data_IF_749329857083
#
_entry.id   IF_749329857083
#
_cell.length_a   1.000
_cell.length_b   1.000
_cell.length_c   1.000
_cell.angle_alpha   90.00
_cell.angle_beta   90.00
_cell.angle_gamma   90.00
#
_symmetry.space_group_name_H-M   'P 1'
#
loop_
_entity.id
_entity.type
_entity.pdbx_description
1 polymer ?
#
# COMPACT_ATOMS: atom_id res chain seq x y z
N UNK A 1 7.36 21.28 -3.26
CA UNK A 1 6.98 22.25 -2.54
C UNK A 1 7.28 21.50 -1.23
N UNK A 2 6.36 20.74 -0.80
CA UNK A 2 6.16 19.55 0.39
C UNK A 2 7.88 19.37 0.21
N UNK A 3 8.48 18.54 -0.24
CA UNK A 3 10.20 17.60 0.18
C UNK A 3 10.88 19.37 0.32
N UNK A 4 10.92 20.14 -0.44
CA UNK A 4 11.67 21.04 -0.32
C UNK A 4 11.53 21.86 1.01
N UNK A 5 10.10 22.11 1.11
CA UNK A 5 10.05 23.06 2.56
C UNK A 5 10.53 22.45 4.07
N UNK A 6 10.14 21.17 3.71
CA UNK A 6 10.80 20.02 4.99
C UNK A 6 11.80 19.62 4.93
N UNK A 7 12.97 20.15 4.10
CA UNK A 7 14.45 20.22 4.06
C UNK A 7 14.74 18.37 3.93
N UNK A 8 13.81 17.49 3.46
CA UNK A 8 13.74 15.92 3.24
C UNK A 8 14.78 15.94 2.52
N UNK A 9 15.29 16.51 1.21
CA UNK A 9 15.88 15.85 -0.29
C UNK A 9 15.21 14.52 -0.77
N UNK A 10 15.66 14.56 -2.01
CA UNK A 10 15.50 13.18 -2.35
C UNK A 10 16.43 12.73 -3.09
N UNK A 11 16.01 11.48 -3.18
CA UNK A 11 16.91 10.47 -4.14
C UNK A 11 16.30 9.77 -5.42
N UNK A 12 16.53 9.99 -6.49
CA UNK A 12 16.27 9.21 -7.39
C UNK A 12 15.82 7.86 -8.00
N UNK A 13 15.40 6.68 -7.67
CA UNK A 13 15.52 5.74 -8.21
C UNK A 13 15.31 4.98 -9.23
N UNK A 14 16.26 3.86 -9.46
CA UNK A 14 16.22 3.40 -10.94
C UNK A 14 15.35 2.19 -10.86
N UNK A 15 13.80 2.09 -10.70
CA UNK A 15 12.64 1.25 -10.55
C UNK A 15 13.19 -0.28 -11.85
N UNK A 16 13.91 0.43 -13.03
CA UNK A 16 14.01 -0.31 -13.78
C UNK A 16 15.09 -1.09 -13.99
N UNK A 17 15.97 -0.83 -12.53
CA UNK A 17 16.99 -1.82 -12.77
C UNK A 17 16.59 -3.02 -11.91
N UNK A 18 16.82 -4.38 -12.25
CA UNK A 18 16.46 -5.48 -11.69
C UNK A 18 17.30 -6.69 -12.07
N UNK A 19 17.46 -7.42 -11.17
CA UNK A 19 18.07 -8.89 -10.68
C UNK A 19 17.52 -10.16 -10.27
N UNK A 20 16.80 -11.03 -11.59
CA UNK A 20 16.24 -12.15 -10.99
C UNK A 20 16.84 -13.07 -11.12
N UNK A 21 17.15 -14.07 -10.40
CA UNK A 21 17.84 -15.49 -10.08
C UNK A 21 16.95 -16.57 -10.26
N UNK A 22 17.67 -17.41 -10.94
CA UNK A 22 17.34 -19.13 -10.20
C UNK A 22 18.51 -19.80 -10.51
N UNK A 23 18.14 -21.12 -9.76
CA UNK A 23 19.07 -22.04 -9.77
C UNK A 23 20.82 -21.69 -9.16
N UNK A 24 20.71 -20.47 -7.83
CA UNK A 24 21.87 -19.38 -7.87
C UNK A 24 22.00 -18.42 -8.88
N UNK A 25 22.12 -18.55 -9.78
CA UNK A 25 22.69 -17.53 -11.12
C UNK A 25 21.74 -16.70 -11.36
N UNK A 26 21.83 -15.82 -11.75
CA UNK A 26 21.38 -14.38 -12.61
C UNK A 26 20.56 -15.12 -13.61
N UNK A 27 19.24 -15.13 -14.05
CA UNK A 27 18.91 -15.41 -15.33
C UNK A 27 19.71 -14.70 -16.22
N UNK A 28 19.90 -15.13 -17.85
CA UNK A 28 20.24 -14.72 -19.09
C UNK A 28 19.39 -13.06 -19.58
N UNK A 29 20.21 -12.88 -20.24
CA UNK A 29 19.12 -11.41 -21.41
C UNK A 29 17.86 -12.31 -22.11
N UNK A 30 18.55 -13.35 -22.68
CA UNK A 30 17.33 -14.35 -23.63
C UNK A 30 16.01 -14.35 -22.78
N UNK A 31 16.57 -14.87 -21.64
CA UNK A 31 15.14 -15.40 -20.94
C UNK A 31 14.55 -14.28 -20.38
N UNK A 32 15.04 -12.52 -20.15
CA UNK A 32 14.41 -11.73 -19.39
C UNK A 32 13.93 -11.04 -20.81
N UNK A 33 14.27 -11.14 -21.95
CA UNK A 33 13.42 -10.27 -23.22
C UNK A 33 12.00 -11.33 -23.46
N UNK A 34 12.08 -13.02 -23.33
CA UNK A 34 11.33 -13.83 -23.42
C UNK A 34 10.10 -13.75 -22.76
N UNK A 35 10.50 -13.36 -21.03
CA UNK A 35 9.71 -12.55 -19.58
C UNK A 35 9.42 -11.82 -20.36
N UNK A 36 9.59 -10.99 -20.67
CA UNK A 36 9.56 -9.38 -20.36
C UNK A 36 8.18 -9.46 -21.89
N UNK A 37 8.57 -10.01 -23.30
CA UNK A 37 7.59 -10.05 -24.06
C UNK A 37 5.99 -10.96 -23.72
N UNK A 38 6.65 -12.03 -23.08
CA UNK A 38 5.53 -13.24 -22.47
C UNK A 38 4.25 -12.18 -21.43
N UNK A 39 4.89 -11.29 -20.43
CA UNK A 39 4.25 -10.58 -19.60
C UNK A 39 3.68 -9.51 -20.35
N UNK A 40 3.93 -8.48 -21.41
CA UNK A 40 3.17 -7.64 -22.36
C UNK A 40 1.85 -8.44 -22.42
N UNK A 41 2.05 -9.21 -23.44
CA UNK A 41 1.36 -9.87 -24.24
C UNK A 41 0.22 -10.09 -23.33
N UNK A 42 0.87 -11.29 -22.32
CA UNK A 42 -0.62 -11.07 -20.77
C UNK A 42 -1.40 -10.29 -20.58
N UNK A 43 -0.67 -9.14 -19.76
CA UNK A 43 -1.36 -8.55 -19.36
C UNK A 43 -2.02 -7.37 -20.30
N UNK A 44 -1.85 -7.42 -21.81
CA UNK A 44 -2.84 -7.07 -22.82
C UNK A 44 -3.91 -7.76 -23.00
N UNK A 45 -4.07 -8.85 -22.96
CA UNK A 45 -5.10 -9.73 -22.83
C UNK A 45 -5.71 -9.63 -21.36
N UNK A 46 -5.24 -9.21 -20.17
CA UNK A 46 -5.80 -8.78 -19.17
C UNK A 46 -6.61 -7.47 -19.27
N UNK A 47 -5.84 -6.40 -20.16
CA UNK A 47 -6.51 -4.92 -20.27
C UNK A 47 -7.42 -5.19 -21.26
N UNK A 48 -7.55 -6.58 -21.95
CA UNK A 48 -8.99 -6.60 -22.83
C UNK A 48 -10.03 -7.52 -22.00
N UNK A 49 -9.43 -8.53 -21.03
CA UNK A 49 -10.68 -8.83 -20.09
C UNK A 49 -11.39 -8.10 -19.47
N UNK A 50 -10.69 -7.04 -18.97
CA UNK A 50 -10.75 -6.11 -18.38
C UNK A 50 -12.61 -5.24 -18.54
N UNK A 51 -12.07 -5.18 -20.37
CA UNK A 51 -13.58 -4.39 -20.67
C UNK A 51 -14.50 -4.89 -20.81
N UNK A 52 -14.85 -6.60 -20.57
CA UNK A 52 -16.07 -7.17 -20.63
C UNK A 52 -16.02 -7.69 -19.62
N UNK A 53 -15.57 -7.17 -18.53
CA UNK A 53 -15.44 -7.85 -16.96
C UNK A 53 -16.66 -7.42 -16.06
N UNK A 54 -17.45 -7.98 -15.58
CA UNK A 54 -18.29 -7.93 -14.58
C UNK A 54 -17.31 -7.17 -13.58
N UNK A 55 -18.24 -6.41 -12.86
CA UNK A 55 -17.58 -5.34 -11.13
C UNK A 55 -17.14 -6.36 -10.58
N UNK A 56 -17.92 -7.88 -9.96
CA UNK A 56 -17.73 -8.70 -9.29
C UNK A 56 -15.96 -9.34 -9.69
N UNK A 57 -16.10 -9.48 -10.67
CA UNK A 57 -14.51 -10.19 -11.19
C UNK A 57 -13.37 -10.04 -10.35
N UNK A 58 -12.01 -10.83 -10.13
CA UNK A 58 -11.18 -10.20 -9.33
C UNK A 58 -9.81 -10.44 -10.49
N UNK A 59 -9.03 -10.31 -10.24
CA UNK A 59 -7.82 -10.96 -10.99
C UNK A 59 -7.07 -11.87 -10.99
N UNK A 60 -7.71 -12.91 -9.91
CA UNK A 60 -7.76 -14.09 -10.03
C UNK A 60 -7.90 -14.30 -11.46
N UNK A 61 -9.08 -14.46 -12.21
CA UNK A 61 -9.50 -14.92 -13.20
C UNK A 61 -7.89 -14.59 -14.38
N UNK A 62 -7.17 -13.43 -13.91
CA UNK A 62 -6.07 -13.50 -14.79
C UNK A 62 -4.72 -14.17 -15.03
N UNK A 63 -4.39 -14.70 -13.41
CA UNK A 63 -3.63 -15.59 -13.01
C UNK A 63 -4.27 -16.85 -13.13
N UNK A 64 -5.55 -17.50 -13.63
CA UNK A 64 -5.70 -18.64 -14.00
C UNK A 64 -5.71 -19.09 -15.27
N UNK A 65 -5.77 -17.76 -16.16
CA UNK A 65 -5.21 -17.78 -17.54
C UNK A 65 -3.76 -17.32 -17.63
N UNK A 66 -2.65 -17.38 -16.89
CA UNK A 66 -1.79 -17.39 -17.22
C UNK A 66 -0.59 -18.78 -18.17
N UNK A 67 -0.45 -18.27 -19.11
CA UNK A 67 -0.02 -18.93 -20.03
C UNK A 67 0.71 -20.50 -19.40
N UNK A 68 0.52 -21.69 -20.61
CA UNK A 68 0.70 -23.01 -20.24
C UNK A 68 2.45 -22.68 -20.93
N UNK A 69 3.20 -21.65 -20.58
CA UNK A 69 5.00 -22.02 -20.77
C UNK A 69 5.50 -23.23 -20.41
N UNK A 70 7.00 -22.85 -20.72
CA UNK A 70 8.08 -23.48 -19.99
C UNK A 70 8.16 -23.15 -18.17
N UNK A 71 9.11 -23.70 -17.39
CA UNK A 71 8.50 -23.49 -16.00
C UNK A 71 9.39 -22.23 -15.56
N UNK A 72 10.32 -21.63 -16.30
CA UNK A 72 10.92 -20.73 -16.36
C UNK A 72 10.01 -19.86 -16.21
N UNK A 73 9.55 -19.80 -17.30
CA UNK A 73 8.50 -18.37 -18.32
C UNK A 73 7.09 -18.40 -16.87
N UNK A 74 6.47 -19.39 -16.78
CA UNK A 74 5.81 -19.51 -15.70
C UNK A 74 5.99 -19.00 -14.68
N UNK A 75 7.25 -19.29 -13.55
CA UNK A 75 7.62 -18.23 -12.77
C UNK A 75 7.87 -17.05 -12.79
N UNK A 76 8.98 -16.46 -14.04
CA UNK A 76 9.12 -15.53 -14.02
C UNK A 76 7.02 -14.32 -14.03
N UNK A 77 6.40 -15.01 -15.00
CA UNK A 77 5.44 -14.31 -15.41
C UNK A 77 4.56 -14.32 -13.38
N UNK A 78 4.42 -15.47 -12.84
CA UNK A 78 4.22 -15.09 -11.54
C UNK A 78 4.29 -14.00 -10.73
N UNK A 79 5.86 -14.09 -10.74
CA UNK A 79 7.01 -13.05 -9.85
C UNK A 79 6.40 -11.79 -10.32
N UNK A 80 6.35 -11.32 -11.59
CA UNK A 80 6.20 -10.09 -12.16
C UNK A 80 4.87 -9.45 -11.95
N UNK A 81 4.07 -10.50 -11.89
CA UNK A 81 2.93 -10.19 -11.45
C UNK A 81 2.51 -9.64 -9.93
N UNK A 82 3.22 -10.06 -9.34
CA UNK A 82 3.18 -10.28 -7.36
C UNK A 82 3.95 -8.68 -7.83
N UNK A 83 5.27 -8.42 -8.25
CA UNK A 83 5.91 -7.08 -8.04
C UNK A 83 5.49 -6.54 -8.81
N UNK A 84 4.48 -6.24 -9.65
CA UNK A 84 4.05 -4.79 -11.00
C UNK A 84 2.31 -5.29 -10.16
N UNK A 85 1.90 -5.64 -9.60
CA UNK A 85 0.64 -5.84 -9.52
C UNK A 85 0.23 -5.66 -8.05
N UNK A 86 1.01 -6.54 -7.40
CA UNK A 86 0.08 -7.07 -5.94
C UNK A 86 0.69 -6.39 -4.72
N UNK A 87 2.11 -6.15 -5.35
CA UNK A 87 2.98 -5.52 -3.99
C UNK A 87 2.42 -4.02 -4.66
N UNK A 88 2.35 -3.39 -5.28
CA UNK A 88 1.95 -1.90 -5.57
C UNK A 88 0.75 -1.63 -5.10
N UNK A 89 -0.46 -2.59 -5.40
CA UNK A 89 -1.52 -2.24 -4.89
C UNK A 89 -1.99 -2.80 -3.65
N UNK A 90 -1.12 -3.70 -2.62
CA UNK A 90 -1.06 -4.09 -1.76
C UNK A 90 -1.82 -5.01 -1.42
N UNK A 91 -2.81 -6.02 -2.29
CA UNK A 91 -3.54 -6.78 -2.96
C UNK A 91 -2.89 -7.90 -2.93
N UNK A 92 -4.26 -8.83 -2.82
CA UNK A 92 -4.41 -10.33 -3.26
C UNK A 92 -5.24 -10.50 -4.48
N UNK A 93 -4.73 -11.30 -5.49
CA UNK A 93 -5.45 -11.31 -7.16
C UNK A 93 -6.65 -11.38 -6.87
N UNK A 94 -7.09 -12.32 -5.76
CA UNK A 94 -8.77 -12.90 -5.58
C UNK A 94 -9.31 -12.13 -5.06
N UNK A 95 -9.20 -10.98 -4.41
CA UNK A 95 -9.67 -9.67 -3.85
C UNK A 95 -9.63 -8.31 -5.11
N UNK A 96 -8.94 -8.45 -5.90
CA UNK A 96 -8.31 -7.12 -6.47
C UNK A 96 -9.23 -6.86 -7.75
N UNK A 97 -9.95 -5.80 -8.20
CA UNK A 97 -10.22 -5.55 -9.27
C UNK A 97 -10.15 -6.26 -10.82
N UNK A 98 -10.86 -6.72 -11.38
CA UNK A 98 -10.28 -7.03 -13.04
C UNK A 98 -10.74 -6.00 -13.66
N UNK A 99 -11.70 -5.32 -12.78
CA UNK A 99 -12.44 -4.33 -14.09
C UNK A 99 -11.81 -2.63 -14.02
N UNK A 100 -11.35 -2.65 -12.72
CA UNK A 100 -10.67 -1.14 -11.90
C UNK A 100 -9.71 -1.28 -11.26
N UNK A 101 -8.87 -2.35 -10.90
CA UNK A 101 -7.30 -2.17 -10.65
C UNK A 101 -6.25 -1.20 -10.99
N UNK A 102 -6.39 -0.93 -12.45
CA UNK A 102 -5.57 0.32 -13.00
C UNK A 102 -6.33 1.49 -13.29
N UNK A 103 -7.42 1.81 -12.81
CA UNK A 103 -8.11 3.21 -12.92
C UNK A 103 -7.34 4.50 -12.94
N UNK A 104 -6.48 4.61 -11.87
CA UNK A 104 -6.06 6.02 -10.98
C UNK A 104 -5.06 6.49 -11.76
N UNK A 105 -5.31 7.79 -11.78
CA UNK A 105 -4.53 9.05 -12.33
C UNK A 105 -3.06 8.89 -11.54
N UNK A 106 -1.69 9.05 -12.70
CA UNK A 106 -0.29 9.74 -12.28
C UNK A 106 -0.03 10.97 -12.83
N UNK A 107 1.15 10.77 -11.62
CA UNK A 107 1.55 12.51 -12.01
C UNK A 107 2.88 12.18 -12.83
N UNK A 108 3.30 12.57 -13.67
CA UNK A 108 4.30 12.64 -14.68
C UNK A 108 6.03 13.07 -13.56
N UNK A 109 6.62 12.38 -14.16
CA UNK A 109 8.29 12.51 -13.58
C UNK A 109 8.50 11.18 -12.98
N UNK A 110 10.17 11.48 -12.83
CA UNK A 110 10.81 10.65 -12.00
C UNK A 110 9.88 10.07 -10.73
N UNK A 111 10.44 9.06 -10.30
CA UNK A 111 9.99 8.29 -8.87
C UNK A 111 11.11 8.70 -7.82
N UNK A 112 10.40 9.80 -6.58
CA UNK A 112 11.81 9.73 -5.44
C UNK A 112 11.13 9.53 -4.29
N UNK A 113 12.55 8.71 -3.87
CA UNK A 113 12.83 8.44 -2.24
C UNK A 113 13.06 9.88 -1.39
N UNK A 114 12.24 10.01 -0.25
CA UNK A 114 12.71 10.59 0.22
C UNK A 114 13.86 10.43 1.43
N UNK A 115 15.17 11.00 0.93
CA UNK A 115 16.59 10.73 1.64
C UNK A 115 16.50 10.55 3.38
N UNK A 116 15.63 11.43 3.85
CA UNK A 116 15.30 11.41 5.24
C UNK A 116 14.20 10.40 5.70
N UNK A 117 13.62 9.79 5.31
CA UNK A 117 11.78 9.28 5.37
C UNK A 117 11.10 10.10 5.24
N UNK A 118 9.70 9.61 5.52
CA UNK A 118 8.79 10.70 5.29
C UNK A 118 8.61 11.85 6.74
N UNK A 119 9.10 11.16 7.85
CA UNK A 119 8.93 11.85 9.12
C UNK A 119 8.94 13.38 9.12
N UNK A 120 10.51 13.96 8.33
CA UNK A 120 10.51 15.70 8.83
C UNK A 120 9.29 16.40 7.93
N UNK A 121 8.70 15.61 6.65
CA UNK A 121 6.90 16.05 5.99
C UNK A 121 6.09 16.62 6.81
N UNK A 122 5.87 15.41 8.02
CA UNK A 122 4.74 15.07 8.70
C UNK A 122 4.98 16.26 9.97
N UNK A 123 6.72 16.19 10.66
CA UNK A 123 6.83 16.91 11.14
C UNK A 123 6.53 19.13 10.96
N UNK A 124 7.18 18.43 9.94
CA UNK A 124 6.92 20.35 9.05
C UNK A 124 5.22 20.46 8.95
N UNK A 125 4.61 19.64 8.86
CA UNK A 125 2.95 19.86 8.45
C UNK A 125 2.30 20.30 9.60
N UNK A 126 3.29 19.39 10.46
CA UNK A 126 2.52 19.73 12.27
C UNK A 126 2.76 20.84 13.25
N UNK A 127 3.85 21.97 12.76
CA UNK A 127 4.05 23.09 12.93
C UNK A 127 2.93 23.86 13.55
N UNK A 128 2.77 24.43 14.89
CA UNK A 128 1.82 25.32 15.41
C UNK A 128 0.20 24.68 15.44
N UNK A 129 0.45 23.23 15.53
CA UNK A 129 -1.22 23.04 15.45
C UNK A 129 -1.36 22.39 16.79
N UNK A 130 -2.30 22.29 17.56
CA UNK A 130 -2.88 21.18 18.67
C UNK A 130 -3.42 20.33 18.15
N UNK A 131 -2.44 19.50 18.96
CA UNK A 131 -1.98 17.59 18.51
C UNK A 131 -2.53 17.12 19.94
N UNK A 132 -3.30 16.31 20.26
CA UNK A 132 -3.13 15.78 21.16
C UNK A 132 -2.72 14.41 21.49
N UNK A 133 -1.72 13.80 21.43
CA UNK A 133 -0.82 12.50 21.19
C UNK A 133 -1.88 11.61 22.45
N UNK A 134 -1.94 10.49 22.59
CA UNK A 134 -2.83 8.90 23.46
C UNK A 134 -4.23 9.27 23.08
N UNK A 135 -4.63 10.37 22.47
CA UNK A 135 -6.35 10.64 22.81
C UNK A 135 -7.05 9.25 21.86
N UNK A 136 -7.55 8.44 21.91
CA UNK A 136 -8.12 7.42 20.91
C UNK A 136 -9.62 7.99 20.72
N UNK A 137 -9.82 8.58 19.98
CA UNK A 137 -11.30 8.73 19.85
C UNK A 137 -12.53 7.08 19.90
N UNK A 138 -13.63 7.05 20.44
CA UNK A 138 -14.38 6.17 19.96
C UNK A 138 -15.46 6.60 19.67
N UNK A 139 -15.81 7.36 19.86
CA UNK A 139 -17.78 8.05 19.16
C UNK A 139 -17.52 9.01 18.67
N UNK A 140 -18.50 9.21 17.80
CA UNK A 140 -18.53 10.40 17.48
C UNK A 140 -20.29 11.24 17.55
N UNK A 141 -21.10 11.63 18.06
CA UNK A 141 -22.48 12.18 17.89
C UNK A 141 -22.47 13.21 18.02
N UNK A 142 -23.88 13.53 16.79
CA UNK A 142 -24.35 15.29 16.29
C UNK A 142 -25.21 15.11 17.90
N UNK A 143 -25.16 16.07 19.22
CA UNK A 143 -25.69 16.31 19.75
C UNK A 143 -26.46 17.50 19.64
N UNK A 144 -27.38 17.88 19.39
CA UNK A 144 -27.98 19.46 18.86
C UNK A 144 -27.53 19.75 17.80
N UNK A 145 -26.79 21.03 17.98
CA UNK A 145 -25.76 22.32 17.32
C UNK A 145 -24.61 21.79 17.01
N UNK A 146 -24.12 21.06 17.96
CA UNK A 146 -22.76 20.61 17.44
C UNK A 146 -22.07 19.18 17.57
N UNK A 147 -21.11 18.98 17.02
CA UNK A 147 -20.82 17.18 17.14
C UNK A 147 -19.56 17.12 18.32
N UNK A 148 -20.03 16.51 19.20
CA UNK A 148 -19.73 15.63 20.37
C UNK A 148 -18.51 14.77 20.31
N UNK A 149 -17.07 14.62 20.14
CA UNK A 149 -16.23 13.65 20.25
C UNK A 149 -15.88 13.14 21.57
N UNK A 150 -16.37 11.61 21.51
CA UNK A 150 -15.31 11.24 22.69
C UNK A 150 -14.42 10.05 22.74
N UNK A 151 -13.70 10.61 24.03
CA UNK A 151 -11.85 9.96 23.25
C UNK A 151 -11.57 9.75 24.58
N UNK A 152 -10.31 8.84 24.95
CA UNK A 152 -9.84 7.94 26.25
C UNK A 152 -9.19 9.04 27.29
N UNK A 153 -9.26 10.28 26.46
CA UNK A 153 -8.73 11.40 27.38
C UNK A 153 -9.69 12.65 27.88
N UNK A 154 -11.32 12.14 27.07
CA UNK A 154 -12.33 13.24 27.39
C UNK A 154 -12.92 13.14 26.45
N UNK A 155 -13.75 14.44 26.68
CA UNK A 155 -14.87 15.23 25.12
C UNK A 155 -15.00 15.77 25.07
N UNK A 156 -14.58 15.60 23.63
CA UNK A 156 -14.97 17.73 22.85
C UNK A 156 -15.93 17.95 21.89
N UNK A 157 -16.24 19.00 22.31
CA UNK A 157 -17.26 19.68 21.13
C UNK A 157 -16.50 20.29 20.43
N UNK A 158 -17.66 20.54 19.00
CA UNK A 158 -16.74 21.57 17.54
C UNK A 158 -17.94 21.93 17.10
N UNK A 159 -17.74 22.41 16.11
CA UNK A 159 -19.11 22.93 15.22
C UNK A 159 -19.31 21.77 13.82
N UNK A 160 -17.88 21.32 13.85
CA UNK A 160 -17.52 20.61 12.60
C UNK A 160 -16.37 19.31 12.76
N UNK A 161 -16.51 18.50 12.19
CA UNK A 161 -15.45 17.22 12.34
C UNK A 161 -14.77 16.33 11.23
N UNK A 162 -13.46 16.60 10.59
CA UNK A 162 -12.85 15.62 9.71
C UNK A 162 -12.47 14.54 10.43
N UNK A 163 -12.54 13.26 9.41
CA UNK A 163 -12.54 11.81 10.30
C UNK A 163 -11.20 11.36 9.19
N UNK A 164 -10.18 11.17 9.73
CA UNK A 164 -9.12 10.83 8.71
C UNK A 164 -8.33 9.77 9.19
N UNK A 165 -9.24 8.75 10.08
CA UNK A 165 -8.72 7.74 10.51
C UNK A 165 -8.81 6.46 8.93
N UNK A 166 -7.70 5.78 9.03
CA UNK A 166 -7.63 4.23 7.84
C UNK A 166 -9.07 3.86 7.44
N UNK A 167 -9.11 3.14 6.06
CA UNK A 167 -10.87 2.72 6.38
C UNK A 167 -10.36 1.49 6.91
N UNK A 168 -9.65 0.51 7.16
CA UNK A 168 -9.49 -0.22 8.13
C UNK A 168 -9.96 -0.05 9.36
N UNK A 169 -9.49 0.99 9.84
CA UNK A 169 -10.42 1.18 10.94
C UNK A 169 -11.78 1.36 11.40
N UNK A 170 -12.55 2.54 10.12
CA UNK A 170 -13.77 2.73 9.94
C UNK A 170 -14.05 1.54 9.74
N UNK A 171 -13.87 0.83 8.91
CA UNK A 171 -14.73 -0.85 8.57
C UNK A 171 -14.48 -1.49 9.91
N UNK A 172 -13.74 -1.42 10.93
CA UNK A 172 -13.17 -2.19 12.26
C UNK A 172 -14.76 -1.55 13.22
N UNK A 173 -15.39 -0.59 12.91
CA UNK A 173 -16.37 0.00 13.78
C UNK A 173 -15.64 0.49 15.49
N UNK A 174 -14.55 0.46 15.36
CA UNK A 174 -13.62 1.09 16.43
C UNK A 174 -14.13 2.19 16.41
N UNK A 175 -14.78 3.34 15.95
CA UNK A 175 -15.54 4.54 16.31
C UNK A 175 -17.19 4.51 15.79
N UNK A 176 -17.58 4.86 17.41
CA UNK A 176 -18.79 4.62 16.79
C UNK A 176 -19.34 6.08 16.34
N UNK A 177 -20.24 6.05 15.43
CA UNK A 177 -21.25 7.57 14.94
C UNK A 177 -22.57 7.14 15.24
N UNK A 178 -22.97 8.63 15.95
CA UNK A 178 -24.21 8.36 16.35
C UNK A 178 -25.12 9.70 15.86
N UNK A 179 -26.21 9.97 14.71
CA UNK A 179 -26.76 8.68 14.30
C UNK A 179 -25.18 7.96 13.45
N UNK A 180 -25.66 7.01 12.75
CA UNK A 180 -24.54 6.51 11.99
C UNK A 180 -24.07 7.15 10.75
N UNK A 181 -23.02 6.65 10.10
CA UNK A 181 -22.71 7.30 8.87
C UNK A 181 -23.53 7.02 7.59
N UNK A 182 -23.92 7.86 6.88
CA UNK A 182 -24.81 7.66 5.68
C UNK A 182 -24.93 6.74 4.88
N UNK A 183 -26.63 6.15 4.71
CA UNK A 183 -26.54 5.10 3.16
C UNK A 183 -25.71 4.83 2.44
N UNK A 184 -24.91 5.89 1.75
CA UNK A 184 -24.17 5.79 0.88
C UNK A 184 -23.21 4.97 1.56
N UNK A 185 -22.08 6.01 2.12
CA UNK A 185 -21.39 5.88 2.86
C UNK A 185 -20.92 4.65 3.46
N UNK A 186 -21.88 3.76 4.32
CA UNK A 186 -21.95 2.00 4.57
C UNK A 186 -22.09 1.88 3.44
N UNK A 187 -22.45 1.64 2.45
CA UNK A 187 -23.06 0.94 1.37
C UNK A 187 -21.09 0.91 0.40
N UNK A 188 -20.60 2.05 0.63
CA UNK A 188 -18.94 2.22 -0.14
C UNK A 188 -18.60 1.61 0.61
N UNK A 189 -18.41 1.99 1.96
CA UNK A 189 -17.50 0.87 3.25
C UNK A 189 -17.52 -0.61 2.67
N UNK A 190 -19.01 -1.03 2.42
CA UNK A 190 -18.96 -2.52 2.58
C UNK A 190 -18.00 -3.05 1.30
N UNK A 191 -18.23 -2.18 0.40
CA UNK A 191 -17.36 -2.63 -1.23
C UNK A 191 -16.06 -2.61 -1.46
N UNK A 192 -15.21 -1.77 -0.50
CA UNK A 192 -14.11 -0.98 -0.23
C UNK A 192 -13.35 -2.28 0.40
N UNK A 193 -11.99 -2.30 0.14
CA UNK A 193 -11.51 -3.42 0.60
C UNK A 193 -9.89 -2.40 1.48
N UNK A 194 -9.34 -2.41 2.55
CA UNK A 194 -8.02 -2.40 2.93
C UNK A 194 -6.82 -3.33 2.64
N UNK A 195 -6.37 -3.07 1.58
CA UNK A 195 -5.16 -3.53 1.56
C UNK A 195 -3.69 -3.98 2.19
N UNK A 196 -2.65 -4.75 2.16
CA UNK A 196 -1.69 -4.75 3.50
C UNK A 196 -0.75 -5.92 2.63
N UNK A 197 0.46 -4.18 3.29
CA UNK A 197 1.81 -4.59 2.31
C UNK A 197 2.64 -4.70 3.44
N UNK A 198 3.45 -5.64 3.53
CA UNK A 198 4.63 -5.84 4.76
C UNK A 198 6.09 -5.77 4.32
N UNK A 199 6.82 -4.85 4.90
CA UNK A 199 8.11 -4.28 4.17
C UNK A 199 8.84 -5.28 5.42
N UNK A 200 10.13 -6.07 5.32
CA UNK A 200 10.90 -7.02 6.14
C UNK A 200 12.57 -6.31 5.94
N UNK A 201 12.98 -5.55 6.49
CA UNK A 201 14.02 -4.40 6.12
C UNK A 201 15.08 -5.56 7.32
N UNK A 202 16.03 -5.82 6.58
CA UNK A 202 17.36 -6.38 6.64
C UNK A 202 18.89 -5.67 6.40
N UNK A 203 19.40 -5.75 7.62
CA UNK A 203 20.96 -4.94 7.42
C UNK A 203 22.15 -5.90 7.85
N UNK A 204 22.72 -5.99 6.84
CA UNK A 204 23.96 -7.10 6.59
C UNK A 204 25.58 -6.00 7.22
N UNK A 205 26.29 -7.45 7.61
CA UNK A 205 27.78 -6.91 7.68
C UNK A 205 28.29 -6.25 6.32
N UNK A 206 28.03 -6.57 5.16
CA UNK A 206 28.37 -6.46 4.06
C UNK A 206 27.56 -6.95 3.16
N UNK A 207 27.48 -6.17 1.89
CA UNK A 207 26.22 -6.43 0.93
C UNK A 207 27.37 -7.75 0.11
N UNK A 208 26.39 -8.42 -0.77
CA UNK A 208 26.87 -9.33 -1.48
C UNK A 208 25.70 -9.99 -2.59
N UNK A 209 25.19 -8.78 -3.03
CA UNK A 209 23.98 -8.64 -3.96
C UNK A 209 24.78 -7.78 -4.88
N UNK A 210 24.62 -7.81 -6.04
CA UNK A 210 24.81 -6.38 -7.19
C UNK A 210 24.01 -5.02 -6.72
N UNK A 211 24.99 -4.28 -7.63
CA UNK A 211 24.35 -3.15 -7.42
C UNK A 211 22.74 -2.57 -8.53
N UNK A 212 21.86 -3.16 -8.12
CA UNK A 212 20.63 -3.01 -8.63
C UNK A 212 19.99 -2.49 -7.29
N UNK A 213 18.79 -2.12 -8.43
CA UNK A 213 17.30 -1.16 -7.02
C UNK A 213 16.83 -2.41 -6.85
N UNK A 214 16.33 -3.60 -7.22
CA UNK A 214 15.12 -4.75 -7.29
C UNK A 214 15.90 -5.81 -7.59
N UNK A 215 15.29 -7.00 -6.60
CA UNK A 215 15.84 -8.21 -6.89
C UNK A 215 14.77 -9.24 -6.49
N UNK A 216 14.67 -10.92 -7.08
CA UNK A 216 14.01 -11.83 -6.92
C UNK A 216 14.34 -12.77 -7.42
N UNK A 217 13.48 -14.07 -6.46
CA UNK A 217 13.85 -15.27 -6.96
C UNK A 217 12.78 -16.09 -7.79
N UNK A 218 12.95 -16.83 -8.84
CA UNK A 218 12.25 -17.29 -9.68
C UNK A 218 11.93 -19.15 -8.90
N UNK A 219 12.73 -19.34 -7.86
CA UNK A 219 12.98 -20.87 -7.63
C UNK A 219 11.70 -21.32 -6.83
N UNK A 220 11.16 -20.64 -6.19
CA UNK A 220 10.03 -20.12 -5.41
C UNK A 220 9.07 -19.49 -5.26
N UNK A 221 8.11 -19.74 -4.34
CA UNK A 221 6.95 -19.09 -4.37
C UNK A 221 6.95 -18.45 -2.99
N UNK A 222 7.90 -17.66 -2.73
CA UNK A 222 8.30 -17.41 -1.15
C UNK A 222 7.05 -16.03 -1.08
N UNK A 223 6.80 -15.93 0.43
CA UNK A 223 5.68 -14.91 0.83
C UNK A 223 6.46 -13.54 1.17
N UNK A 224 7.81 -13.54 0.53
CA UNK A 224 8.59 -12.28 0.40
C UNK A 224 9.28 -11.91 -0.66
N UNK A 225 9.25 -11.71 -1.49
CA UNK A 225 8.43 -11.61 -3.32
C UNK A 225 9.80 -10.94 -3.97
N UNK A 226 9.92 -9.99 -3.67
CA UNK A 226 10.98 -8.83 -4.39
C UNK A 226 11.77 -8.95 -2.84
N UNK A 227 12.98 -7.60 -3.25
CA UNK A 227 13.96 -7.37 -2.65
C UNK A 227 14.38 -5.84 -2.99
N UNK A 228 14.35 -4.91 -2.16
CA UNK A 228 14.87 -3.43 -2.66
C UNK A 228 16.03 -3.32 -1.84
N UNK A 229 17.09 -2.71 -2.87
CA UNK A 229 18.35 -2.70 -2.10
C UNK A 229 18.21 -0.95 -1.80
N UNK A 230 18.58 -0.82 -0.40
CA UNK A 230 18.85 0.55 0.01
C UNK A 230 19.87 1.03 0.50
N UNK A 231 20.99 0.34 -0.23
CA UNK A 231 22.30 0.73 -0.15
C UNK A 231 22.97 1.94 -0.97
N UNK A 232 22.22 2.16 -2.37
CA UNK A 232 22.61 3.63 -2.92
C UNK A 232 22.12 5.14 -2.34
N UNK A 233 20.97 4.66 -1.40
CA UNK A 233 19.74 5.46 -0.67
C UNK A 233 20.99 6.04 0.63
N UNK A 234 21.54 5.15 1.52
CA UNK A 234 21.84 5.30 3.53
C UNK A 234 23.55 4.92 3.11
N UNK A 235 24.00 4.56 1.89
CA UNK A 235 25.19 4.23 2.27
C UNK A 235 25.24 2.60 3.23
N UNK A 236 24.33 1.97 3.18
CA UNK A 236 24.11 0.46 4.72
C UNK A 236 24.16 -0.59 3.62
N UNK A 237 24.13 -1.89 3.72
CA UNK A 237 24.23 -2.72 3.39
C UNK A 237 22.45 -3.39 3.93
N UNK A 238 21.69 -2.87 2.81
CA UNK A 238 20.32 -3.07 3.64
C UNK A 238 19.39 -3.42 2.64
N UNK A 239 18.79 -4.69 2.76
CA UNK A 239 17.94 -4.88 1.82
C UNK A 239 16.68 -4.52 2.55
N UNK A 240 15.19 -4.67 1.59
CA UNK A 240 14.03 -4.70 2.08
C UNK A 240 12.84 -5.60 1.55
N UNK A 241 12.66 -6.45 1.75
CA UNK A 241 11.84 -7.92 1.76
C UNK A 241 10.20 -7.34 1.41
N UNK A 242 9.70 -7.29 0.43
CA UNK A 242 8.32 -7.01 0.54
C UNK A 242 7.33 -8.12 0.17
N UNK A 243 6.18 -8.47 0.94
CA UNK A 243 4.91 -8.90 0.85
C UNK A 243 3.94 -8.34 0.59
N UNK A 244 2.99 -8.89 0.14
CA UNK A 244 1.87 -8.22 -0.02
C UNK A 244 0.57 -9.19 0.03
N UNK A 245 -1.03 -8.80 0.25
CA UNK A 245 -2.05 -9.47 0.18
C UNK A 245 -2.33 -10.65 1.38
N UNK A 246 -2.48 -11.31 1.20
CA UNK A 246 -2.79 -12.27 2.27
C UNK A 246 -1.82 -12.96 2.65
N UNK A 247 -0.46 -13.56 2.02
CA UNK A 247 1.00 -13.44 2.63
C UNK A 247 1.44 -13.03 3.46
N UNK A 248 1.26 -11.34 3.28
CA UNK A 248 1.71 -10.27 4.11
C UNK A 248 0.66 -10.80 5.08
N UNK A 249 -0.51 -10.29 5.68
CA UNK A 249 -1.41 -10.97 6.47
C UNK A 249 -0.65 -11.92 7.55
N UNK A 250 -0.82 -13.17 7.08
CA UNK A 250 -0.35 -14.73 7.03
C UNK A 250 1.07 -14.34 8.27
N UNK A 251 2.10 -13.75 7.44
CA UNK A 251 3.23 -13.28 7.41
C UNK A 251 3.64 -12.53 8.95
N UNK A 252 2.83 -11.61 9.20
CA UNK A 252 2.64 -10.73 10.38
C UNK A 252 2.30 -11.74 11.55
N UNK A 253 1.99 -12.69 11.47
CA UNK A 253 1.42 -13.29 12.36
C UNK A 253 2.46 -14.45 13.45
N UNK A 254 3.42 -14.53 12.31
CA UNK A 254 4.62 -15.20 12.38
C UNK A 254 5.49 -14.38 13.25
N UNK A 255 6.30 -15.76 14.01
CA UNK A 255 7.12 -15.27 14.86
C UNK A 255 8.65 -14.28 14.17
N UNK A 256 9.34 -13.39 14.42
CA UNK A 256 10.35 -12.35 13.96
C UNK A 256 11.55 -13.30 13.78
N UNK A 257 11.83 -14.74 14.08
CA UNK A 257 12.58 -15.86 13.77
C UNK A 257 12.08 -16.42 12.37
N UNK A 258 10.90 -16.77 12.57
CA UNK A 258 10.20 -17.08 10.82
C UNK A 258 10.35 -16.55 9.82
N UNK A 259 9.92 -14.89 10.38
CA UNK A 259 9.81 -14.01 9.28
C UNK A 259 11.41 -14.20 8.51
N UNK A 260 12.61 -13.82 9.63
CA UNK A 260 13.89 -13.90 9.14
C UNK A 260 14.39 -14.96 8.35
N UNK A 261 14.04 -16.29 8.57
CA UNK A 261 14.17 -17.47 8.15
C UNK A 261 13.67 -17.29 6.82
N UNK A 262 12.70 -17.34 6.19
CA UNK A 262 11.96 -17.59 5.30
C UNK A 262 12.68 -15.99 4.21
N UNK A 263 13.14 -15.19 4.52
CA UNK A 263 13.69 -14.35 3.87
C UNK A 263 14.86 -14.52 3.87
N UNK A 264 15.81 -15.42 4.77
CA UNK A 264 17.36 -15.60 4.55
C UNK A 264 17.02 -17.05 3.63
N UNK A 265 16.10 -17.75 3.86
CA UNK A 265 15.74 -18.65 2.11
C UNK A 265 15.63 -18.41 0.92
N UNK A 266 15.01 -17.31 0.99
CA UNK A 266 14.73 -16.98 -0.39
C UNK A 266 16.04 -16.06 -0.94
N UNK A 267 17.12 -15.77 0.22
CA UNK A 267 18.02 -14.51 -0.30
C UNK A 267 19.21 -15.93 -0.75
N UNK A 268 18.71 -16.80 0.13
CA UNK A 268 19.95 -18.03 0.01
C UNK A 268 20.00 -18.69 -1.26
N UNK A 269 19.04 -18.89 -1.87
CA UNK A 269 18.27 -19.80 -3.25
C UNK A 269 18.91 -18.14 -4.26
N UNK A 270 18.78 -17.26 -4.20
CA UNK A 270 19.26 -16.25 -5.67
C UNK A 270 21.03 -16.14 -5.43
N UNK A 271 21.63 -16.76 -3.72
CA UNK A 271 23.26 -16.40 -3.69
C UNK A 271 23.88 -17.09 -3.25
N UNK A 272 23.26 -18.40 -3.19
CA UNK A 272 23.92 -19.57 -2.25
C UNK A 272 24.15 -18.94 -0.90
N UNK A 273 25.46 -19.11 -0.52
CA UNK A 273 26.18 -18.98 0.81
C UNK A 273 26.43 -17.82 1.28
N UNK A 274 25.46 -16.95 1.80
CA UNK A 274 25.23 -15.33 2.23
C UNK A 274 25.75 -15.80 4.19
N UNK A 275 26.06 -13.88 4.07
CA UNK A 275 26.07 -13.63 5.55
C UNK A 275 24.86 -13.92 6.61
N UNK A 276 25.04 -13.94 7.68
CA UNK A 276 23.68 -14.17 8.55
C UNK A 276 22.78 -12.39 8.74
N UNK A 277 22.17 -12.11 8.79
CA UNK A 277 21.37 -10.45 8.76
C UNK A 277 21.64 -10.36 10.16
N UNK A 278 21.82 -9.03 10.19
CA UNK A 278 22.23 -8.45 11.71
C UNK A 278 20.62 -8.05 12.02
N UNK A 279 21.02 -7.05 12.31
CA UNK A 279 19.41 -6.17 12.42
C UNK A 279 18.05 -6.47 11.96
N UNK A 280 16.82 -6.89 12.07
CA UNK A 280 16.01 -7.07 11.28
C UNK A 280 14.80 -6.24 11.86
N UNK A 281 14.23 -5.56 10.62
CA UNK A 281 12.83 -4.81 11.29
C UNK A 281 11.68 -5.19 10.38
N UNK A 282 10.48 -5.22 10.94
CA UNK A 282 9.25 -5.63 9.87
C UNK A 282 8.21 -4.26 10.44
N UNK A 283 7.34 -4.31 9.18
CA UNK A 283 6.38 -3.54 9.78
C UNK A 283 5.14 -4.19 10.07
N UNK A 284 4.29 -4.28 10.46
CA UNK A 284 2.64 -4.85 11.02
C UNK A 284 1.81 -3.98 10.81
N UNK A 285 1.41 -3.78 9.69
CA UNK A 285 0.01 -2.84 9.38
C UNK A 285 -1.46 -3.25 9.30
N UNK A 286 -1.26 -4.67 9.38
CA UNK A 286 -2.83 -5.56 9.24
C UNK A 286 -3.32 -5.24 10.76
N UNK A 287 -2.07 -6.69 11.42
CA UNK A 287 -2.33 -6.55 12.94
C UNK A 287 -2.57 -4.85 13.73
N UNK A 288 -1.75 -3.69 13.07
CA UNK A 288 -1.77 -2.53 14.45
C UNK A 288 -3.34 -2.05 14.05
N UNK A 289 -3.82 -1.85 15.49
CA UNK A 289 -5.34 -1.13 15.94
C UNK A 289 -5.53 -0.21 15.20
N UNK A 290 -4.59 1.28 14.84
CA UNK A 290 -4.61 2.21 14.12
C UNK A 290 -4.80 2.56 12.92
N UNK A 291 -4.13 1.23 11.83
CA UNK A 291 -4.20 1.32 10.60
C UNK A 291 -4.92 0.15 9.91
N UNK A 292 -5.40 -1.17 10.93
CA UNK A 292 -5.94 -2.39 10.27
C UNK A 292 -6.15 -2.80 8.73
N UNK A 293 -4.63 -2.44 8.31
CA UNK A 293 -3.45 -2.82 6.73
C UNK A 293 -3.33 -1.32 6.47
N UNK A 294 -2.43 -1.46 5.16
CA UNK A 294 -1.87 -0.97 4.66
C UNK A 294 -2.09 0.39 4.17
N UNK A 295 -2.79 0.61 2.88
CA UNK A 295 -3.90 1.65 2.13
C UNK A 295 -4.77 0.81 1.45
N UNK A 296 -5.90 1.47 1.35
CA UNK A 296 -7.00 1.25 0.20
C UNK A 296 -6.59 0.55 -1.45
N UNK A 297 -7.73 -0.59 -1.81
CA UNK A 297 -7.30 -1.22 -2.99
C UNK A 297 -8.60 -1.11 -3.63
N UNK A 298 -8.89 -1.41 -4.67
CA UNK A 298 -9.89 -1.12 -5.59
C UNK A 298 -9.92 -2.82 -6.02
N UNK A 299 -11.35 -3.13 -5.09
CA UNK A 299 -11.80 -4.58 -4.79
C UNK A 299 -12.78 -5.12 -5.73
N UNK A 300 -12.59 -6.51 -6.10
CA UNK A 300 -14.07 -6.70 -6.87
C UNK A 300 -15.16 -6.31 -6.47
N UNK A 301 -16.03 -5.77 -6.58
CA UNK A 301 -17.17 -5.41 -6.43
C UNK A 301 -17.41 -3.55 -6.38
N UNK A 302 -15.70 -3.32 -6.17
CA UNK A 302 -16.01 -1.63 -6.08
C UNK A 302 -15.35 -0.92 -7.16
N UNK A 303 -15.07 0.56 -7.35
CA UNK A 303 -14.52 1.61 -8.06
C UNK A 303 -14.19 2.40 -7.12
N UNK A 304 -13.78 3.39 -7.86
CA UNK A 304 -13.04 4.92 -7.31
C UNK A 304 -14.14 5.92 -7.15
N UNK A 305 -15.64 5.43 -7.69
CA UNK A 305 -17.02 6.11 -7.02
C UNK A 305 -16.74 5.97 -5.55
N UNK A 306 -16.60 4.91 -4.97
CA UNK A 306 -16.42 4.68 -3.40
C UNK A 306 -16.01 5.70 -2.76
N UNK A 307 -14.47 5.71 -3.50
CA UNK A 307 -13.44 6.40 -2.84
C UNK A 307 -13.84 7.75 -3.14
N UNK A 308 -14.40 8.16 -4.23
CA UNK A 308 -15.34 9.55 -4.64
C UNK A 308 -16.42 10.23 -3.21
N UNK A 309 -17.30 8.77 -3.20
CA UNK A 309 -18.17 8.64 -2.22
C UNK A 309 -17.94 9.06 -1.01
N UNK A 310 -16.86 8.50 -0.36
CA UNK A 310 -16.20 8.67 0.91
C UNK A 310 -15.67 10.10 1.13
N UNK A 311 -15.05 10.46 0.14
CA UNK A 311 -14.76 12.14 0.61
C UNK A 311 -15.77 13.10 0.59
N UNK A 312 -17.04 12.71 0.35
CA UNK A 312 -18.29 13.65 -0.13
C UNK A 312 -18.87 13.97 1.76
N UNK A 313 -18.87 15.39 2.15
CA UNK A 313 -19.93 15.14 3.06
C UNK A 313 -20.90 14.45 3.80
N UNK A 314 -20.78 13.65 4.91
CA UNK A 314 -21.62 13.07 5.30
C UNK A 314 -23.29 13.49 5.87
N UNK A 315 -22.85 14.71 6.35
CA UNK A 315 -24.14 15.97 6.34
C UNK A 315 -23.34 16.97 6.73
N UNK A 316 -24.18 18.62 7.21
CA UNK A 316 -23.45 19.36 7.55
C UNK A 316 -22.12 19.58 8.22
N UNK A 317 -21.57 19.16 8.96
CA UNK A 317 -20.80 18.93 9.77
C UNK A 317 -19.16 17.69 10.21
N UNK A 318 -20.00 16.25 9.42
CA UNK A 318 -18.78 15.73 9.41
C UNK A 318 -18.51 15.09 8.02
N UNK A 319 -17.13 15.19 7.53
CA UNK A 319 -16.69 14.77 6.36
C UNK A 319 -15.33 14.18 6.73
N UNK A 320 -15.34 12.95 5.76
CA UNK A 320 -13.92 11.72 6.17
C UNK A 320 -13.04 12.71 4.79
N UNK A 321 -11.94 12.20 5.40
CA UNK A 321 -10.51 12.59 4.62
C UNK A 321 -9.31 11.51 3.98
N UNK A 322 -8.45 11.57 4.24
CA UNK A 322 -7.54 10.61 3.96
C UNK A 322 -7.44 10.08 2.36
N UNK A 323 -6.75 9.04 2.47
CA UNK A 323 -6.21 7.98 1.23
C UNK A 323 -7.35 7.49 0.68
N UNK A 324 -8.05 6.83 1.15
CA UNK A 324 -9.12 5.49 0.87
C UNK A 324 -10.02 6.85 0.67
N UNK A 325 -10.49 8.37 0.57
CA UNK A 325 -11.35 9.33 0.18
C UNK A 325 -10.98 9.80 -0.64
N UNK A 326 -10.27 9.89 -1.81
CA UNK A 326 -9.42 10.23 -3.15
C UNK A 326 -9.96 9.69 -4.32
N UNK A 327 -11.02 10.10 -5.19
CA UNK A 327 -11.63 9.32 -5.99
C UNK A 327 -10.99 9.31 -7.35
N UNK A 328 -9.57 9.83 -7.33
CA UNK A 328 -8.40 9.84 -8.25
C UNK A 328 -7.07 9.54 -8.05
N UNK A 329 -6.75 9.54 -6.95
CA UNK A 329 -5.17 9.56 -6.32
C UNK A 329 -5.92 8.52 -5.24
N UNK A 330 -6.45 7.17 -4.95
CA UNK A 330 -6.62 6.40 -3.72
C UNK A 330 -4.94 5.94 -2.81
N UNK A 331 -5.05 5.59 -2.13
CA UNK A 331 -3.70 4.74 -1.43
C UNK A 331 -2.49 5.67 -1.57
N UNK A 332 -2.47 6.77 -1.43
CA UNK A 332 -1.43 7.73 -1.81
C UNK A 332 -1.43 9.04 -0.94
N UNK A 333 0.38 9.07 -0.50
CA UNK A 333 0.24 10.02 0.49
C UNK A 333 -0.47 11.37 -0.53
N UNK A 334 -0.05 11.85 -1.47
CA UNK A 334 -0.84 13.29 -2.05
C UNK A 334 -1.94 13.09 -2.74
N UNK A 335 -2.50 11.89 -2.50
CA UNK A 335 -4.38 11.31 -2.43
C UNK A 335 -4.81 11.95 -1.37
N UNK A 336 -4.50 10.79 -0.04
CA UNK A 336 -4.93 12.15 1.09
C UNK A 336 -4.38 13.41 1.58
N UNK A 337 -3.77 14.26 1.43
CA UNK A 337 -3.45 15.82 1.55
C UNK A 337 -4.26 16.54 -0.02
N UNK A 338 -4.29 15.92 -0.91
CA UNK A 338 -5.44 16.58 -1.71
C UNK A 338 -6.73 16.14 -1.23
N UNK A 339 -7.13 14.76 -0.61
CA UNK A 339 -8.74 14.71 0.55
C UNK A 339 -8.98 15.80 1.29
N UNK A 340 -7.75 15.93 2.52
CA UNK A 340 -7.83 16.98 3.20
C UNK A 340 -8.27 18.07 3.23
N UNK A 341 -7.99 18.75 2.26
CA UNK A 341 -7.83 19.73 1.45
C UNK A 341 -9.09 20.17 0.70
N UNK A 342 -9.35 19.14 0.17
CA UNK A 342 -10.95 18.85 -0.42
C UNK A 342 -12.21 19.53 0.73
N UNK A 343 -12.23 18.38 1.77
CA UNK A 343 -12.66 18.42 2.98
C UNK A 343 -12.62 19.95 4.12
N UNK A 344 -11.63 20.62 4.00
CA UNK A 344 -11.02 21.43 5.05
C UNK A 344 -12.28 22.51 4.42
N UNK A 345 -12.06 22.61 2.56
CA UNK A 345 -12.88 23.85 2.28
C UNK A 345 -14.76 23.49 2.07
N UNK A 346 -14.93 22.13 2.26
CA UNK A 346 -16.20 21.89 1.95
C UNK A 346 -16.95 22.32 3.82
N UNK A 347 -16.03 21.69 4.55
CA UNK A 347 -16.69 22.10 5.86
C UNK A 347 -16.40 23.54 6.09
N UNK A 348 -15.37 24.65 5.91
CA UNK A 348 -15.79 26.10 5.21
C UNK A 348 -16.74 26.92 5.03
N UNK A 349 -17.22 26.05 3.76
CA UNK A 349 -18.37 26.27 3.15
C UNK A 349 -19.87 26.01 4.00
N UNK A 350 -19.67 25.17 4.74
CA UNK A 350 -21.28 24.52 5.72
C UNK A 350 -21.42 25.33 6.39
N UNK A 351 -20.07 25.93 7.40
CA UNK A 351 -19.85 26.86 8.96
C UNK A 351 -20.26 28.38 7.63
N UNK A 352 -19.79 28.41 6.89
CA UNK A 352 -20.69 30.07 5.95
C UNK A 352 -21.91 30.03 6.68
#
# INVERSE_FOLDING_TARGET
ELFENSGVGHFESDSDSLALYRDEEEISDDLYEELDEAYEDWMDEAKSAKRKAKQSESMQRILESMPAEAPAIRAGLRWMFASEVEIELAADARELSLRNWDEDELFSGPEWFPRKGYGPMISYLARGLDISLGSSVKAISRTGKKVKVESSTGTLEADAVIVTVSLGVLQSGAIRFDPALSEEKRDALSRMRMGTMMKTVLEFPKSFWPDVHRMGSLDNDNPIMEFWNLKPLHNRPVLVGLSAGNRARELEQASDATVREIAMENLRSMFGKIPDSGKMLRTRWYSNPLTKGSYSMIAAGSSLDDHATMGEMDDDRIVLAGEGCNGQYPSTVHGAVLSARKAARQILRALS
#
